data_IF_760183667892
#
_entry.id   IF_760183667892
#
_cell.length_a   1.000
_cell.length_b   1.000
_cell.length_c   1.000
_cell.angle_alpha   90.00
_cell.angle_beta   90.00
_cell.angle_gamma   90.00
#
_symmetry.space_group_name_H-M   'P 1'
#
loop_
_entity.id
_entity.type
_entity.pdbx_description
1 polymer ?
#
# COMPACT_ATOMS: atom_id res chain seq x y z
N UNK A 1 7.07 12.28 -22.69
CA UNK A 1 7.44 13.12 -23.78
C UNK A 1 7.85 12.23 -24.90
N UNK A 2 7.29 12.33 -26.04
CA UNK A 2 7.50 11.27 -27.14
C UNK A 2 8.36 11.70 -27.90
N UNK A 3 9.05 11.01 -28.55
CA UNK A 3 10.01 11.42 -30.05
C UNK A 3 9.13 11.46 -31.20
N UNK A 4 8.70 12.04 -32.00
CA UNK A 4 8.16 11.92 -33.11
C UNK A 4 8.50 10.40 -34.12
N UNK A 5 9.94 11.08 -34.44
CA UNK A 5 10.87 10.18 -35.23
C UNK A 5 10.49 8.63 -34.87
N UNK A 6 10.31 8.28 -33.59
CA UNK A 6 10.03 7.13 -33.04
C UNK A 6 8.69 6.51 -33.37
N UNK A 7 7.75 7.24 -33.74
CA UNK A 7 6.13 7.31 -33.60
C UNK A 7 6.45 5.87 -34.62
N UNK A 8 6.83 6.02 -36.03
CA UNK A 8 6.39 4.61 -37.26
C UNK A 8 6.81 3.42 -36.51
N UNK A 9 8.14 3.52 -36.58
CA UNK A 9 8.64 2.30 -35.70
C UNK A 9 8.10 1.59 -34.82
N UNK A 10 7.44 2.52 -33.94
CA UNK A 10 6.69 2.18 -32.24
C UNK A 10 5.54 1.52 -32.72
N UNK A 11 4.73 1.90 -33.97
CA UNK A 11 3.50 1.05 -34.13
C UNK A 11 4.12 -0.37 -34.72
N UNK A 12 5.24 -0.87 -35.24
CA UNK A 12 5.79 -1.82 -35.29
C UNK A 12 5.86 -2.94 -34.34
N UNK A 13 6.72 -2.17 -33.58
CA UNK A 13 6.91 -3.45 -32.10
C UNK A 13 5.81 -3.22 -31.60
N UNK A 14 4.94 -2.21 -31.21
CA UNK A 14 3.68 -3.14 -30.73
C UNK A 14 2.82 -3.85 -30.97
N UNK A 15 2.49 -4.02 -32.60
CA UNK A 15 1.99 -5.06 -33.04
C UNK A 15 2.41 -6.63 -32.88
N UNK A 16 4.14 -6.58 -32.76
CA UNK A 16 4.71 -7.62 -33.04
C UNK A 16 4.63 -8.27 -31.15
N UNK A 17 4.76 -7.11 -30.33
CA UNK A 17 4.42 -7.25 -28.98
C UNK A 17 3.36 -8.25 -28.58
N UNK A 18 2.28 -7.92 -29.85
CA UNK A 18 1.11 -8.13 -28.94
C UNK A 18 0.25 -6.59 -28.36
N UNK A 19 0.63 -5.83 -28.40
CA UNK A 19 0.35 -4.82 -27.46
C UNK A 19 -0.95 -4.08 -28.25
N UNK A 20 -1.83 -4.61 -29.47
CA UNK A 20 -2.37 -4.16 -30.28
C UNK A 20 -3.99 -4.99 -29.69
N UNK A 21 -4.37 -4.47 -29.13
CA UNK A 21 -5.78 -5.78 -28.65
C UNK A 21 -6.38 -5.12 -29.41
N UNK A 22 -7.40 -6.27 -29.62
CA UNK A 22 -8.84 -6.03 -30.04
C UNK A 22 -9.74 -5.36 -29.18
N UNK A 23 -10.71 -4.71 -29.70
CA UNK A 23 -11.82 -3.98 -28.49
C UNK A 23 -10.97 -2.99 -27.77
N UNK A 24 -9.89 -2.32 -27.78
CA UNK A 24 -9.38 -1.23 -26.88
C UNK A 24 -10.07 -0.47 -26.34
N UNK A 25 -11.41 -0.19 -27.18
CA UNK A 25 -12.73 0.69 -26.36
C UNK A 25 -13.24 0.49 -24.50
N UNK A 26 -12.68 -0.72 -24.60
CA UNK A 26 -13.20 -1.31 -23.10
C UNK A 26 -12.11 -0.91 -22.36
N UNK A 27 -10.55 -0.92 -22.78
CA UNK A 27 -9.48 -0.27 -21.81
C UNK A 27 -9.65 1.13 -21.80
N UNK A 28 -9.56 1.55 -22.92
CA UNK A 28 -9.90 3.26 -22.85
C UNK A 28 -11.19 3.62 -22.30
N UNK A 29 -11.85 2.94 -22.22
CA UNK A 29 -13.43 3.76 -21.16
C UNK A 29 -12.61 3.70 -19.85
N UNK A 30 -11.97 2.72 -18.94
CA UNK A 30 -12.06 2.47 -17.65
C UNK A 30 -11.08 3.55 -17.70
N UNK A 31 -9.79 3.78 -18.14
CA UNK A 31 -8.78 4.50 -18.11
C UNK A 31 -9.80 6.26 -18.08
N UNK A 32 -10.34 6.05 -19.23
CA UNK A 32 -11.17 7.68 -19.33
C UNK A 32 -12.06 7.64 -18.38
N UNK A 33 -12.62 7.17 -17.49
CA UNK A 33 -13.61 7.08 -16.48
C UNK A 33 -12.44 7.41 -15.07
N UNK A 34 -11.55 6.55 -15.03
CA UNK A 34 -10.33 6.63 -14.00
C UNK A 34 -9.97 8.49 -14.09
N UNK A 35 -9.64 8.67 -14.96
CA UNK A 35 -8.76 10.16 -15.55
C UNK A 35 -9.77 11.09 -15.48
N UNK A 36 -11.49 11.17 -15.50
CA UNK A 36 -12.51 11.58 -15.64
C UNK A 36 -12.57 12.53 -14.50
N UNK A 37 -13.24 13.40 -13.96
CA UNK A 37 -13.44 13.82 -12.65
C UNK A 37 -12.61 13.97 -11.77
N UNK A 38 -11.65 13.37 -11.66
CA UNK A 38 -10.63 13.91 -10.80
C UNK A 38 -10.30 11.81 -9.78
N UNK A 39 -11.36 10.98 -10.21
CA UNK A 39 -11.59 10.15 -9.74
C UNK A 39 -10.12 9.59 -9.20
N UNK A 40 -8.93 9.13 -10.15
CA UNK A 40 -7.57 8.73 -9.75
C UNK A 40 -7.07 9.69 -8.73
N UNK A 41 -6.77 11.02 -8.55
CA UNK A 41 -6.89 11.79 -7.09
C UNK A 41 -7.80 11.35 -5.63
N UNK A 42 -9.02 11.16 -5.84
CA UNK A 42 -9.82 11.28 -4.71
C UNK A 42 -9.73 9.69 -3.88
N UNK A 43 -9.35 8.37 -5.19
CA UNK A 43 -9.13 7.34 -4.65
C UNK A 43 -7.68 7.21 -4.17
N UNK A 44 -6.59 8.07 -4.68
CA UNK A 44 -5.12 7.93 -3.88
C UNK A 44 -5.05 9.22 -3.10
N UNK A 45 -5.97 10.18 -2.62
CA UNK A 45 -5.92 10.78 -1.45
C UNK A 45 -6.63 10.08 -0.42
N UNK A 46 -7.58 8.77 -0.45
CA UNK A 46 -7.98 7.54 0.43
C UNK A 46 -6.88 7.10 1.03
N UNK A 47 -6.42 6.06 -0.01
CA UNK A 47 -5.26 5.74 0.02
C UNK A 47 -4.27 6.06 1.04
N UNK A 48 -3.80 7.07 0.81
CA UNK A 48 -3.22 7.84 1.24
C UNK A 48 -2.94 8.15 2.84
N UNK A 49 -5.10 8.83 3.16
CA UNK A 49 -5.31 9.33 3.95
C UNK A 49 -4.99 7.99 5.16
N UNK A 50 -5.36 6.76 4.73
CA UNK A 50 -5.65 6.09 5.62
C UNK A 50 -4.29 5.48 6.16
N UNK A 51 -3.00 5.41 5.36
CA UNK A 51 -1.60 5.02 5.24
C UNK A 51 -1.39 6.28 6.63
N UNK A 52 -1.19 7.52 6.32
CA UNK A 52 -1.08 8.69 7.39
C UNK A 52 -1.72 8.28 9.34
N UNK A 53 -3.56 7.60 8.59
CA UNK A 53 -3.98 7.44 10.06
C UNK A 53 -3.21 6.49 10.46
N UNK A 54 -3.32 5.12 10.33
CA UNK A 54 -1.92 4.30 10.98
C UNK A 54 -0.71 4.78 11.38
N UNK A 55 0.13 5.72 10.70
CA UNK A 55 1.09 5.75 10.85
C UNK A 55 1.30 6.60 12.30
N UNK A 56 0.46 8.12 12.39
CA UNK A 56 -0.21 8.65 13.31
C UNK A 56 -0.43 7.85 14.40
N UNK A 57 -1.52 6.85 14.54
CA UNK A 57 -1.76 5.90 15.30
C UNK A 57 -0.84 5.13 16.11
N UNK A 58 0.32 4.73 15.19
CA UNK A 58 1.66 4.13 16.25
C UNK A 58 2.87 4.74 16.14
N UNK A 59 2.77 6.03 16.32
CA UNK A 59 3.39 7.40 16.61
C UNK A 59 4.15 6.65 18.32
N UNK A 60 4.93 6.42 18.38
CA UNK A 60 5.46 6.24 20.16
C UNK A 60 5.59 5.40 20.82
N UNK A 61 5.08 4.27 19.57
CA UNK A 61 5.11 2.84 20.29
C UNK A 61 6.18 1.75 19.99
N UNK A 62 6.60 1.90 21.78
CA UNK A 62 8.08 0.65 21.76
C UNK A 62 7.85 -0.68 20.85
N UNK A 63 9.08 -0.96 20.50
CA UNK A 63 9.05 -2.39 19.68
C UNK A 63 8.56 -2.17 18.11
N UNK A 64 8.77 -1.12 17.76
CA UNK A 64 8.20 -1.13 16.12
C UNK A 64 8.68 0.28 15.55
N UNK A 65 9.35 0.88 14.74
CA UNK A 65 9.74 2.08 14.22
C UNK A 65 9.47 2.16 12.48
N UNK A 66 9.09 3.28 12.31
CA UNK A 66 8.71 3.86 10.85
C UNK A 66 10.09 3.75 9.82
N UNK A 67 10.39 3.23 9.08
CA UNK A 67 11.97 3.49 8.01
C UNK A 67 12.12 4.63 7.30
N UNK A 68 10.76 5.06 6.94
CA UNK A 68 10.60 6.29 6.50
C UNK A 68 9.19 6.65 6.82
N UNK A 69 9.14 8.08 6.42
CA UNK A 69 8.09 9.01 6.47
C UNK A 69 7.16 8.44 5.53
N UNK A 70 5.83 8.63 5.86
CA UNK A 70 4.49 8.08 5.23
C UNK A 70 4.36 8.88 4.37
N UNK A 71 4.62 9.36 2.99
CA UNK A 71 4.25 10.19 1.81
C UNK A 71 3.44 9.65 1.19
N UNK A 72 3.12 8.53 1.03
CA UNK A 72 2.59 7.96 0.40
C UNK A 72 1.23 6.63 1.07
N UNK A 73 0.61 5.72 0.13
CA UNK A 73 -0.10 4.75 0.84
C UNK A 73 0.76 3.37 0.98
N UNK A 74 2.07 3.95 1.48
CA UNK A 74 2.75 2.54 1.71
C UNK A 74 3.71 3.18 2.85
N UNK A 75 3.68 2.02 4.13
CA UNK A 75 4.21 2.38 5.23
C UNK A 75 5.26 1.03 5.07
N UNK A 76 6.42 1.62 5.83
CA UNK A 76 7.72 0.41 5.96
C UNK A 76 7.90 -0.02 7.62
N UNK A 77 7.38 -0.62 8.11
CA UNK A 77 7.72 -0.61 9.74
C UNK A 77 8.74 -1.80 9.61
N UNK A 78 9.72 -1.63 10.74
CA UNK A 78 10.81 -2.59 11.13
C UNK A 78 10.10 -3.01 12.82
N UNK A 79 9.85 -4.67 12.36
CA UNK A 79 8.85 -4.81 14.08
C UNK A 79 9.84 -6.50 13.86
N UNK A 80 9.68 -6.72 15.30
CA UNK A 80 9.99 -8.43 15.19
C UNK A 80 9.23 -9.43 14.48
N UNK A 81 9.38 -10.33 13.88
CA UNK A 81 8.97 -11.40 13.05
C UNK A 81 8.27 -12.06 14.06
N UNK A 82 7.85 -12.53 15.34
CA UNK A 82 6.86 -12.39 15.95
C UNK A 82 5.34 -11.56 16.51
N UNK A 83 6.07 -10.63 16.32
CA UNK A 83 4.87 -9.39 16.19
C UNK A 83 4.44 -9.67 14.61
N UNK A 84 4.98 -9.69 13.44
CA UNK A 84 4.20 -10.28 11.71
C UNK A 84 3.31 -11.17 12.06
N UNK A 85 4.10 -12.53 13.07
CA UNK A 85 3.18 -13.32 12.93
C UNK A 85 1.81 -13.46 14.09
N UNK A 86 2.16 -12.10 14.78
CA UNK A 86 0.70 -12.04 15.40
C UNK A 86 -0.34 -11.11 14.67
N UNK A 87 0.48 -10.27 14.04
CA UNK A 87 -0.32 -9.68 12.58
C UNK A 87 -1.21 -10.74 11.92
N UNK A 88 -0.49 -11.61 11.08
CA UNK A 88 -1.42 -12.60 10.01
C UNK A 88 -1.88 -13.42 10.99
N UNK A 89 -1.73 -13.77 12.07
CA UNK A 89 -3.24 -14.66 12.97
C UNK A 89 -3.95 -14.16 13.18
N UNK A 90 -3.71 -12.71 13.73
CA UNK A 90 -5.12 -11.69 13.45
C UNK A 90 -6.11 -11.17 11.93
N UNK A 91 -5.30 -12.01 11.24
CA UNK A 91 -5.88 -12.12 9.64
C UNK A 91 -5.44 -10.56 8.92
N UNK A 92 -4.73 -9.84 9.08
CA UNK A 92 -3.73 -8.87 8.26
C UNK A 92 -3.11 -9.27 7.55
N UNK A 93 -2.69 -8.84 6.37
CA UNK A 93 -2.03 -8.89 5.25
C UNK A 93 -1.50 -8.10 4.84
N UNK A 94 0.30 -8.45 4.69
CA UNK A 94 1.16 -7.31 4.50
C UNK A 94 2.12 -8.28 3.71
N UNK A 95 3.15 -7.19 2.76
CA UNK A 95 4.33 -8.06 2.43
C UNK A 95 5.37 -8.02 3.48
N UNK A 96 6.12 -9.53 3.71
CA UNK A 96 7.48 -9.49 4.66
C UNK A 96 8.44 -9.33 3.86
N UNK A 97 9.45 -8.00 3.85
CA UNK A 97 10.57 -7.90 3.19
C UNK A 97 11.48 -8.51 3.57
N UNK A 98 11.78 -8.78 4.93
CA UNK A 98 12.86 -9.20 5.48
C UNK A 98 12.24 -10.08 6.65
N UNK A 99 13.29 -10.72 7.79
CA UNK A 99 12.82 -10.99 9.04
C UNK A 99 12.36 -9.96 10.16
N UNK A 100 12.72 -8.53 9.28
CA UNK A 100 12.25 -7.78 10.82
C UNK A 100 11.41 -6.58 10.03
N UNK A 101 11.48 -6.79 8.84
CA UNK A 101 10.68 -5.18 7.45
C UNK A 101 9.60 -5.81 7.31
N UNK A 102 8.17 -5.50 7.38
CA UNK A 102 6.82 -5.41 7.07
C UNK A 102 6.81 -4.46 6.13
N UNK A 103 6.01 -4.53 5.14
CA UNK A 103 5.46 -3.47 3.81
C UNK A 103 4.36 -3.45 4.16
N UNK A 104 3.18 -2.51 4.50
CA UNK A 104 1.66 -2.68 4.27
C UNK A 104 1.05 -1.47 3.38
N UNK A 105 0.27 -1.94 2.42
CA UNK A 105 0.17 -1.19 1.40
C UNK A 105 -1.63 -0.82 1.55
N UNK A 106 -2.01 0.52 1.88
CA UNK A 106 -3.31 1.03 1.99
C UNK A 106 -3.94 1.24 0.91
N UNK A 107 -5.53 0.50 0.60
CA UNK A 107 -5.94 0.36 -0.62
C UNK A 107 -7.10 1.29 -0.33
N UNK A 108 -7.70 2.26 -1.36
CA UNK A 108 -8.54 3.42 -1.55
C UNK A 108 -9.21 3.22 -0.95
N UNK A 109 -9.80 1.75 -0.70
CA UNK A 109 -11.08 1.30 -0.09
C UNK A 109 -11.28 1.19 1.44
N UNK A 110 -9.57 1.30 2.01
CA UNK A 110 -9.69 1.04 3.66
C UNK A 110 -10.56 1.74 4.06
N UNK A 111 -11.30 1.32 5.02
CA UNK A 111 -12.16 1.87 5.65
C UNK A 111 -11.10 2.76 7.43
N UNK A 112 -11.60 3.39 8.02
CA UNK A 112 -11.17 4.03 8.98
C UNK A 112 -11.16 2.72 10.17
N UNK A 113 -12.29 1.95 10.48
CA UNK A 113 -12.20 0.78 11.29
C UNK A 113 -11.49 -0.28 10.89
N UNK A 114 -10.92 -0.30 9.63
CA UNK A 114 -9.58 -1.22 9.25
C UNK A 114 -8.53 -0.86 9.60
N UNK A 115 -7.83 0.00 8.99
CA UNK A 115 -6.90 1.37 9.68
C UNK A 115 -6.72 1.22 11.37
N UNK A 116 -7.69 1.34 11.96
CA UNK A 116 -7.82 1.60 13.56
C UNK A 116 -7.80 0.13 13.67
N UNK A 117 -8.34 -1.12 13.31
CA UNK A 117 -8.04 -2.08 14.21
C UNK A 117 -6.68 -2.84 13.92
N UNK A 118 -6.11 -2.46 12.61
CA UNK A 118 -4.69 -2.94 12.43
C UNK A 118 -3.55 -1.77 13.06
N UNK A 119 -3.75 -0.47 13.59
CA UNK A 119 -3.14 -0.22 15.15
C UNK A 119 -3.21 -0.79 16.63
N UNK A 120 -4.68 -0.93 16.51
CA UNK A 120 -5.22 -1.76 17.70
C UNK A 120 -4.25 -3.02 17.91
N UNK A 121 -4.11 -3.66 16.97
CA UNK A 121 -3.66 -4.77 17.20
C UNK A 121 -1.98 -4.73 17.01
N UNK A 122 -0.99 -3.81 16.17
CA UNK A 122 0.07 -3.42 16.39
C UNK A 122 0.50 -2.60 17.93
N UNK A 123 -0.80 -2.60 18.56
CA UNK A 123 -0.57 -1.62 19.99
C UNK A 123 -0.69 -3.10 21.07
N UNK A 124 -1.08 -4.08 20.57
CA UNK A 124 -1.27 -5.23 21.26
C UNK A 124 -0.48 -6.20 21.89
N UNK A 125 0.53 -5.88 20.00
CA UNK A 125 1.74 -6.93 20.25
C UNK A 125 3.11 -6.39 20.38
N UNK A 126 3.19 -4.82 20.20
CA UNK A 126 4.45 -4.33 20.55
C UNK A 126 4.05 -3.69 21.82
N UNK A 127 3.30 -3.82 22.41
CA UNK A 127 3.25 -3.48 24.21
C UNK A 127 4.36 -3.81 24.85
N UNK A 128 5.23 -3.37 25.29
CA UNK A 128 6.36 -4.28 26.53
C UNK A 128 5.48 -5.61 27.18
N UNK A 129 5.45 -7.15 26.96
CA UNK A 129 4.96 -7.87 27.83
C UNK A 129 5.17 -7.54 29.51
N UNK A 130 3.97 -6.95 30.42
CA UNK A 130 4.60 -6.67 31.46
C UNK A 130 4.87 -7.91 32.37
N UNK A 131 6.44 -8.19 32.82
CA UNK A 131 6.89 -8.99 33.07
C UNK A 131 5.53 -9.70 34.28
N UNK A 132 5.32 -11.09 33.33
CA UNK A 132 5.49 -12.24 34.51
C UNK A 132 6.43 -12.52 35.57
N UNK A 133 6.66 -11.66 36.32
CA UNK A 133 7.28 -11.72 37.43
C UNK A 133 6.54 -12.54 38.85
N UNK A 134 6.65 -13.81 38.89
CA UNK A 134 6.70 -14.82 39.81
C UNK A 134 7.01 -15.84 39.35
#
# INVERSE_FOLDING_TARGET
MFNPELADGLAVQLRRAGQVWSKMRFASAQLLAYIENGLWLRLARASNAAAARIAAGIEGLSGLRLVAPVEANEIFLEIPSTVMDALERDGFQFYRRSATLARFVCRFDLTDEEADALVASLRRHCAPHANAAE
#
